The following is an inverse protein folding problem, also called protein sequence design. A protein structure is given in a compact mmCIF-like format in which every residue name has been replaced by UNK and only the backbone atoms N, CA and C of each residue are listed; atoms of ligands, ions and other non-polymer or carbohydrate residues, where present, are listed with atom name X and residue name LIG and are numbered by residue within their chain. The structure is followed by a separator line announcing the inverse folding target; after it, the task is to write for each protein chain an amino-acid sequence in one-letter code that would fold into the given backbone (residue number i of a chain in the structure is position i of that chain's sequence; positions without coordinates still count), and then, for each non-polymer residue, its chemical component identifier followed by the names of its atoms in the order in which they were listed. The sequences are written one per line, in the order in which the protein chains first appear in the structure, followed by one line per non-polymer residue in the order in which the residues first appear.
data_IF_082145158746
#
_entry.id   IF_082145158746
#
_cell.length_a   1.000
_cell.length_b   1.000
_cell.length_c   1.000
_cell.angle_alpha   90.00
_cell.angle_beta   90.00
_cell.angle_gamma   90.00
#
_symmetry.space_group_name_H-M   'P 1'
#
loop_
_entity.id
_entity.type
_entity.pdbx_description
1 polymer ?
#
# COMPACT_ATOMS: atom_id res chain seq x y z
N UNK A 1 -3.59 14.75 -37.85
CA UNK A 1 -5.04 14.86 -37.82
C UNK A 1 -5.76 13.54 -37.66
N UNK A 2 -6.58 13.62 -36.39
CA UNK A 2 -7.12 12.43 -36.20
C UNK A 2 -7.72 12.44 -35.18
N UNK A 3 -8.59 13.57 -34.79
CA UNK A 3 -9.64 13.76 -33.98
C UNK A 3 -11.15 13.66 -34.36
N UNK A 4 -11.44 12.97 -35.15
CA UNK A 4 -13.01 12.74 -35.54
C UNK A 4 -13.75 11.48 -35.25
N UNK A 5 -12.72 10.37 -34.87
CA UNK A 5 -13.44 8.89 -34.89
C UNK A 5 -14.10 8.94 -33.71
N UNK A 6 -14.55 9.84 -32.43
CA UNK A 6 -14.68 9.61 -31.41
C UNK A 6 -16.35 10.45 -30.69
N UNK A 7 -16.54 11.64 -31.77
CA UNK A 7 -17.51 11.99 -31.58
C UNK A 7 -18.90 11.21 -32.47
N UNK A 8 -18.50 10.84 -33.52
CA UNK A 8 -19.69 9.88 -34.44
C UNK A 8 -20.01 8.61 -33.81
N UNK A 9 -19.09 8.16 -32.72
CA UNK A 9 -19.46 7.16 -31.62
C UNK A 9 -20.67 7.19 -30.95
N UNK A 10 -20.73 8.93 -30.55
CA UNK A 10 -21.66 9.04 -28.95
C UNK A 10 -23.04 9.53 -29.89
N UNK A 11 -22.81 9.96 -31.15
CA UNK A 11 -24.35 10.47 -31.58
C UNK A 11 -24.87 8.77 -32.33
N UNK A 12 -24.32 7.99 -32.51
CA UNK A 12 -24.47 6.91 -33.30
C UNK A 12 -25.24 5.99 -31.97
N UNK A 13 -25.17 6.23 -30.74
CA UNK A 13 -25.22 5.77 -29.54
C UNK A 13 -26.73 6.37 -29.25
N UNK A 14 -27.07 7.93 -29.13
CA UNK A 14 -27.97 8.78 -29.15
C UNK A 14 -29.09 8.41 -30.15
N UNK A 15 -28.70 8.51 -31.24
CA UNK A 15 -29.71 8.42 -32.41
C UNK A 15 -30.15 7.00 -32.63
N UNK A 16 -30.93 6.12 -32.05
CA UNK A 16 -30.63 4.57 -31.32
C UNK A 16 -31.43 4.39 -33.15
N UNK A 17 -30.23 3.26 -33.65
CA UNK A 17 -30.81 2.84 -34.60
C UNK A 17 -29.80 1.62 -34.85
N UNK A 18 -30.49 0.37 -35.56
CA UNK A 18 -30.05 -0.68 -35.46
C UNK A 18 -29.02 -1.26 -36.35
N UNK A 19 -27.86 -1.75 -35.72
CA UNK A 19 -26.73 -2.80 -36.38
C UNK A 19 -26.99 -3.29 -37.85
N UNK A 20 -25.81 -3.64 -38.65
CA UNK A 20 -25.50 -4.84 -38.65
C UNK A 20 -23.99 -5.47 -38.13
N UNK A 21 -24.55 -6.76 -38.04
CA UNK A 21 -23.49 -8.08 -38.03
C UNK A 21 -21.86 -8.51 -38.08
N UNK A 22 -21.81 -9.20 -37.31
CA UNK A 22 -20.84 -10.03 -37.96
C UNK A 22 -19.35 -10.42 -38.25
N UNK A 23 -18.22 -10.81 -37.11
CA UNK A 23 -16.97 -11.55 -37.06
C UNK A 23 -16.99 -12.44 -36.04
N UNK A 24 -16.59 -13.63 -36.63
CA UNK A 24 -16.70 -15.08 -35.22
C UNK A 24 -15.00 -15.13 -34.75
N UNK A 25 -14.58 -15.25 -33.51
CA UNK A 25 -13.77 -16.15 -33.31
C UNK A 25 -14.29 -16.62 -32.10
N UNK A 26 -13.10 -17.50 -31.66
CA UNK A 26 -13.59 -19.16 -30.86
C UNK A 26 -13.99 -18.59 -29.14
N UNK A 27 -14.80 -19.86 -29.05
CA UNK A 27 -14.77 -19.70 -27.11
C UNK A 27 -13.50 -20.75 -26.88
N UNK A 28 -12.77 -20.19 -25.26
CA UNK A 28 -12.71 -21.46 -24.31
C UNK A 28 -14.02 -21.13 -23.59
N UNK A 29 -14.45 -22.33 -23.02
CA UNK A 29 -15.67 -22.76 -22.15
C UNK A 29 -15.22 -22.37 -20.96
N UNK A 30 -15.51 -21.90 -19.92
CA UNK A 30 -15.19 -21.58 -18.34
C UNK A 30 -16.74 -22.12 -17.58
N UNK A 31 -17.05 -22.57 -16.90
CA UNK A 31 -17.85 -23.26 -16.70
C UNK A 31 -18.48 -22.88 -15.33
N UNK A 32 -19.50 -21.97 -15.39
CA UNK A 32 -20.47 -21.30 -14.82
C UNK A 32 -21.25 -22.24 -13.45
N UNK A 33 -20.73 -22.88 -12.59
CA UNK A 33 -21.52 -22.96 -11.38
C UNK A 33 -21.73 -21.99 -10.48
N UNK A 34 -23.22 -21.85 -10.82
CA UNK A 34 -24.09 -20.98 -10.32
C UNK A 34 -24.16 -22.23 -8.99
N UNK A 35 -23.89 -21.23 -8.08
CA UNK A 35 -24.39 -22.38 -6.36
C UNK A 35 -25.64 -21.76 -5.98
N UNK A 36 -27.14 -22.35 -6.54
CA UNK A 36 -28.25 -21.49 -6.31
C UNK A 36 -28.61 -22.51 -4.60
N UNK A 37 -28.15 -21.64 -3.43
CA UNK A 37 -28.41 -21.98 -2.45
C UNK A 37 -30.24 -22.48 -1.95
N UNK A 38 -30.34 -23.33 -1.95
CA UNK A 38 -32.07 -24.02 -2.07
C UNK A 38 -32.53 -22.90 -1.16
N UNK A 39 -33.52 -22.26 -1.11
CA UNK A 39 -34.64 -21.90 0.08
C UNK A 39 -35.83 -22.77 0.39
N UNK A 40 -36.26 -22.98 1.35
CA UNK A 40 -37.21 -23.88 1.91
C UNK A 40 -38.53 -22.61 1.66
N UNK A 41 -39.31 -23.62 1.50
CA UNK A 41 -40.87 -23.45 1.00
C UNK A 41 -41.43 -22.24 1.66
N UNK A 42 -40.88 -22.32 3.02
CA UNK A 42 -41.55 -21.25 3.98
C UNK A 42 -40.65 -20.22 4.00
N UNK A 43 -39.58 -19.87 3.33
CA UNK A 43 -39.46 -18.79 2.89
C UNK A 43 -38.08 -17.64 3.63
N UNK A 44 -37.48 -18.46 4.44
CA UNK A 44 -37.11 -18.26 5.60
C UNK A 44 -35.51 -18.69 5.09
N UNK A 45 -34.26 -18.43 5.63
CA UNK A 45 -32.99 -18.82 5.44
C UNK A 45 -32.90 -19.80 6.50
N UNK A 46 -32.07 -20.89 6.16
CA UNK A 46 -31.79 -21.70 7.25
C UNK A 46 -30.03 -21.67 7.94
N UNK A 47 -30.29 -21.70 8.92
CA UNK A 47 -28.78 -21.84 10.13
C UNK A 47 -28.19 -22.72 9.75
N UNK A 48 -26.64 -22.60 10.05
CA UNK A 48 -25.62 -23.90 9.54
C UNK A 48 -25.32 -24.54 10.37
N UNK A 49 -25.57 -26.08 9.90
CA UNK A 49 -24.62 -27.63 10.86
C UNK A 49 -23.49 -27.28 9.85
N UNK A 50 -22.49 -27.52 11.00
CA UNK A 50 -20.90 -28.00 10.26
C UNK A 50 -20.71 -29.47 10.88
N UNK A 51 -20.25 -30.05 10.28
CA UNK A 51 -19.51 -31.53 10.07
C UNK A 51 -17.69 -31.34 10.11
N UNK A 52 -17.58 -32.58 10.34
CA UNK A 52 -16.13 -32.88 10.81
C UNK A 52 -15.01 -32.61 9.97
N UNK A 53 -13.61 -32.20 10.12
CA UNK A 53 -12.36 -32.47 10.33
C UNK A 53 -11.82 -32.91 8.94
N UNK A 54 -10.44 -32.33 8.52
CA UNK A 54 -9.35 -33.37 9.67
C UNK A 54 -8.39 -32.60 10.13
N UNK A 55 -7.47 -33.63 10.51
CA UNK A 55 -5.64 -33.62 10.97
C UNK A 55 -4.91 -32.30 10.59
N UNK A 56 -3.78 -31.70 10.74
CA UNK A 56 -3.18 -32.40 12.15
C UNK A 56 -2.15 -31.27 12.76
N UNK A 57 -1.44 -30.71 13.89
CA UNK A 57 -1.31 -30.78 14.81
C UNK A 57 -0.94 -30.12 16.10
N UNK A 58 -0.46 -29.81 17.30
CA UNK A 58 0.58 -31.25 17.48
C UNK A 58 0.39 -30.78 19.44
N UNK A 59 0.56 -31.96 20.28
CA UNK A 59 1.09 -32.17 21.48
C UNK A 59 0.76 -31.02 22.68
N UNK A 60 -0.22 -31.50 23.43
CA UNK A 60 0.36 -31.94 24.88
C UNK A 60 -1.19 -32.32 25.70
N UNK A 61 -0.70 -33.08 26.63
CA UNK A 61 -1.82 -33.69 27.64
C UNK A 61 -0.92 -32.97 28.93
N UNK A 62 -2.09 -33.28 29.93
CA UNK A 62 -2.96 -34.47 30.17
C UNK A 62 -4.57 -34.19 30.51
N UNK A 63 -5.62 -35.50 30.80
CA UNK A 63 -6.61 -34.97 31.25
C UNK A 63 -7.06 -34.81 32.64
N UNK A 64 -8.76 -33.73 32.37
CA UNK A 64 -9.44 -34.40 33.95
C UNK A 64 -10.86 -34.40 33.07
N UNK A 65 -11.89 -34.92 33.58
CA UNK A 65 -13.24 -35.34 33.38
C UNK A 65 -13.79 -33.73 33.76
N UNK A 66 -14.86 -33.62 32.64
CA UNK A 66 -16.30 -34.58 32.84
C UNK A 66 -17.21 -34.72 31.75
N UNK A 67 -17.33 -36.11 31.45
CA UNK A 67 -18.58 -36.26 29.99
C UNK A 67 -19.81 -36.37 31.19
N UNK A 68 -20.60 -35.61 30.78
CA UNK A 68 -22.13 -35.93 30.69
C UNK A 68 -22.92 -35.45 29.99
N UNK A 69 -23.50 -36.65 28.66
CA UNK A 69 -24.54 -36.22 27.85
C UNK A 69 -25.73 -36.43 28.70
N UNK A 70 -26.83 -35.29 28.32
CA UNK A 70 -27.97 -35.86 28.82
C UNK A 70 -28.82 -36.34 27.42
N UNK A 71 -29.30 -37.60 27.86
CA UNK A 71 -30.56 -38.07 26.82
C UNK A 71 -31.56 -37.61 27.85
N UNK A 72 -32.80 -37.21 27.06
CA UNK A 72 -34.47 -37.38 27.42
C UNK A 72 -34.39 -35.74 28.02
N UNK A 73 -35.12 -34.91 27.60
CA UNK A 73 -36.15 -34.00 28.23
C UNK A 73 -36.25 -33.27 29.51
N UNK A 74 -35.09 -33.41 29.98
CA UNK A 74 -34.55 -32.21 31.08
C UNK A 74 -33.62 -31.46 31.18
N UNK A 75 -34.14 -30.36 30.78
CA UNK A 75 -32.82 -28.98 31.03
C UNK A 75 -32.45 -29.04 32.53
N UNK A 76 -30.96 -29.04 32.43
CA UNK A 76 -30.15 -29.15 33.56
C UNK A 76 -29.95 -27.88 34.55
N UNK A 77 -31.05 -27.95 35.04
CA UNK A 77 -31.06 -26.48 35.92
C UNK A 77 -30.79 -25.52 36.70
N UNK A 78 -29.09 -25.98 37.03
CA UNK A 78 -27.71 -25.29 37.19
C UNK A 78 -27.37 -24.61 35.42
N UNK A 79 -27.20 -25.39 34.56
CA UNK A 79 -27.17 -24.60 33.31
C UNK A 79 -28.15 -23.51 33.14
N UNK A 80 -29.21 -23.67 33.63
CA UNK A 80 -30.45 -22.53 33.36
C UNK A 80 -29.88 -21.63 34.85
N UNK A 81 -29.32 -21.61 35.69
CA UNK A 81 -29.04 -20.90 37.17
C UNK A 81 -27.83 -20.05 36.00
N UNK A 82 -26.48 -20.68 35.60
CA UNK A 82 -25.88 -20.44 35.17
C UNK A 82 -25.99 -19.25 33.94
N UNK A 83 -26.63 -19.48 32.90
CA UNK A 83 -27.30 -18.86 31.88
C UNK A 83 -27.96 -17.75 32.65
N UNK A 84 -28.81 -17.56 33.17
CA UNK A 84 -29.29 -16.56 34.12
C UNK A 84 -28.39 -15.46 34.50
N UNK A 85 -27.87 -16.08 35.45
CA UNK A 85 -27.27 -15.42 36.33
C UNK A 85 -25.65 -14.59 35.44
N UNK A 86 -25.24 -15.28 34.03
CA UNK A 86 -24.44 -14.18 33.05
C UNK A 86 -25.36 -13.61 32.50
N UNK A 87 -26.72 -13.89 32.08
CA UNK A 87 -27.66 -12.82 31.29
C UNK A 87 -27.80 -11.54 31.93
N UNK A 88 -28.04 -11.84 33.73
CA UNK A 88 -27.85 -10.92 34.58
C UNK A 88 -26.75 -9.89 34.83
N UNK A 89 -25.44 -10.71 35.27
CA UNK A 89 -24.43 -9.79 35.28
C UNK A 89 -24.03 -9.08 33.61
N UNK A 90 -24.21 -9.37 32.48
CA UNK A 90 -24.59 -8.76 31.13
C UNK A 90 -25.28 -7.40 31.00
N UNK A 91 -26.14 -8.14 31.79
CA UNK A 91 -27.37 -6.50 31.89
C UNK A 91 -27.23 -5.65 32.84
N UNK A 92 -26.49 -6.05 33.78
CA UNK A 92 -26.08 -4.95 34.87
C UNK A 92 -24.68 -3.95 34.15
N UNK A 93 -23.92 -4.90 34.02
CA UNK A 93 -22.57 -3.92 33.02
C UNK A 93 -23.08 -3.19 31.72
N UNK A 94 -24.23 -3.65 31.17
CA UNK A 94 -24.71 -2.89 29.87
C UNK A 94 -25.21 -1.50 30.95
N UNK A 95 -26.08 -1.83 32.14
CA UNK A 95 -26.37 -0.42 32.55
C UNK A 95 -25.56 0.15 33.15
N UNK A 96 -24.35 0.06 33.60
CA UNK A 96 -23.23 0.84 34.42
C UNK A 96 -22.27 1.45 32.96
N UNK A 97 -22.26 0.49 32.07
CA UNK A 97 -21.42 1.22 30.93
C UNK A 97 -22.36 2.61 30.65
N UNK A 98 -23.86 2.44 30.39
CA UNK A 98 -24.85 3.30 29.99
C UNK A 98 -25.03 4.24 30.77
N UNK A 99 -24.49 4.31 32.05
CA UNK A 99 -24.88 5.41 33.25
C UNK A 99 -23.21 6.08 33.31
N UNK A 100 -22.09 5.49 32.87
CA UNK A 100 -21.23 6.27 32.59
C UNK A 100 -21.13 6.94 31.46
N UNK A 101 -21.24 6.23 30.43
CA UNK A 101 -21.81 7.11 29.22
C UNK A 101 -22.43 8.15 28.95
N UNK A 102 -23.53 8.08 29.73
CA UNK A 102 -24.38 9.33 29.90
C UNK A 102 -23.75 10.40 31.00
N UNK A 103 -23.18 9.89 32.09
CA UNK A 103 -22.40 10.73 32.61
C UNK A 103 -21.38 11.60 32.15
N UNK A 104 -20.61 10.80 31.26
CA UNK A 104 -19.30 11.56 30.13
C UNK A 104 -20.28 12.87 29.54
N UNK A 105 -20.95 12.05 28.66
CA UNK A 105 -21.92 12.96 28.07
C UNK A 105 -22.46 14.10 28.62
N UNK A 106 -22.92 13.71 30.02
CA UNK A 106 -23.04 15.06 30.79
C UNK A 106 -22.33 16.03 31.10
N UNK A 107 -21.04 15.71 31.89
CA UNK A 107 -19.71 16.74 31.40
C UNK A 107 -19.20 17.50 30.29
N UNK A 108 -19.06 16.33 29.00
CA UNK A 108 -18.70 17.04 27.86
C UNK A 108 -20.02 18.39 27.47
N UNK A 109 -21.33 17.92 27.71
CA UNK A 109 -21.89 19.20 28.02
C UNK A 109 -22.14 20.46 28.44
N UNK A 110 -21.43 20.30 29.85
CA UNK A 110 -21.02 21.59 30.86
C UNK A 110 -20.11 21.85 30.29
N UNK A 111 -18.99 21.16 29.97
CA UNK A 111 -17.47 21.62 28.96
C UNK A 111 -17.60 22.28 28.21
N UNK A 112 -18.86 21.97 27.31
CA UNK A 112 -19.27 22.59 26.00
C UNK A 112 -20.06 24.05 25.91
N UNK A 113 -20.87 24.22 27.40
CA UNK A 113 -21.41 25.55 27.76
C UNK A 113 -20.52 26.50 28.88
N UNK A 114 -19.64 25.69 29.09
CA UNK A 114 -18.84 26.36 30.06
C UNK A 114 -17.66 27.38 29.09
N UNK A 115 -16.99 26.26 27.78
CA UNK A 115 -16.09 26.91 26.82
C UNK A 115 -16.68 27.76 25.84
N UNK A 116 -17.90 27.48 25.67
CA UNK A 116 -18.53 28.85 24.84
C UNK A 116 -18.29 29.96 25.17
N UNK A 117 -17.60 31.20 25.10
CA UNK A 117 -17.48 32.08 25.69
C UNK A 117 -18.88 33.11 25.87
N UNK A 118 -18.98 34.03 27.19
CA UNK A 118 -20.18 34.74 27.00
C UNK A 118 -20.12 36.06 25.78
N UNK A 119 -19.68 35.75 24.77
CA UNK A 119 -20.47 36.90 23.84
C UNK A 119 -21.55 37.48 24.67
N UNK A 120 -22.29 38.52 24.20
CA UNK A 120 -23.50 38.79 24.66
C UNK A 120 -24.92 37.86 24.24
N UNK A 121 -25.80 37.66 25.04
CA UNK A 121 -26.84 37.02 25.24
C UNK A 121 -27.23 36.02 23.48
N UNK A 122 -27.57 34.62 23.71
CA UNK A 122 -27.82 34.44 22.80
C UNK A 122 -29.04 34.81 21.87
N UNK A 123 -29.30 35.99 21.53
CA UNK A 123 -30.13 35.86 20.57
C UNK A 123 -30.19 34.82 19.51
N UNK A 124 -31.26 34.11 19.66
CA UNK A 124 -31.40 33.55 18.67
C UNK A 124 -31.02 34.53 16.98
N UNK A 125 -30.06 33.35 16.39
CA UNK A 125 -29.46 34.03 15.67
C UNK A 125 -31.11 33.61 14.64
N UNK A 126 -31.87 34.34 14.65
CA UNK A 126 -32.75 34.59 13.77
C UNK A 126 -32.85 34.01 12.30
N UNK A 127 -33.20 33.40 11.53
CA UNK A 127 -32.79 31.73 11.16
C UNK A 127 -32.95 32.63 9.61
N UNK A 128 -31.45 33.26 9.38
CA UNK A 128 -31.14 34.82 8.43
C UNK A 128 -32.01 34.91 7.67
N UNK A 129 -32.73 35.64 7.29
CA UNK A 129 -34.10 36.27 6.41
C UNK A 129 -32.95 36.30 5.27
N UNK A 130 -33.71 35.91 3.95
CA UNK A 130 -33.80 35.92 2.92
C UNK A 130 -33.51 37.55 2.27
N UNK A 131 -34.12 38.36 3.26
CA UNK A 131 -34.47 40.21 3.57
C UNK A 131 -33.13 40.77 4.21
N UNK A 132 -32.77 39.81 4.80
CA UNK A 132 -32.47 40.70 5.91
C UNK A 132 -30.15 40.16 5.49
N UNK A 133 -30.15 39.14 4.75
CA UNK A 133 -28.62 38.76 4.30
C UNK A 133 -28.79 37.67 3.75
N UNK A 134 -29.75 37.78 2.40
CA UNK A 134 -29.43 36.51 1.49
C UNK A 134 -28.38 35.48 0.98
N UNK A 135 -27.15 36.28 1.16
CA UNK A 135 -25.76 35.62 0.74
C UNK A 135 -25.79 34.78 2.24
N UNK A 136 -25.90 35.33 3.37
CA UNK A 136 -25.84 34.01 4.88
C UNK A 136 -27.09 33.82 5.02
N UNK A 137 -28.37 33.86 4.09
CA UNK A 137 -29.14 32.32 3.79
C UNK A 137 -29.32 31.70 2.76
N UNK A 138 -28.28 31.43 2.46
CA UNK A 138 -27.82 31.12 0.92
C UNK A 138 -27.02 29.78 1.61
N UNK A 139 -25.84 30.67 1.91
CA UNK A 139 -24.86 29.78 3.22
C UNK A 139 -25.03 28.86 4.04
N UNK A 140 -26.19 29.18 4.83
CA UNK A 140 -26.89 28.05 5.55
C UNK A 140 -27.41 27.42 5.13
N UNK A 141 -28.89 27.97 3.79
CA UNK A 141 -28.93 26.47 3.62
C UNK A 141 -28.06 25.49 2.64
N UNK A 142 -27.12 26.02 1.78
CA UNK A 142 -25.60 25.05 1.29
C UNK A 142 -24.96 24.10 2.43
N UNK A 143 -24.61 24.96 3.45
CA UNK A 143 -23.89 23.96 4.63
C UNK A 143 -24.08 22.47 5.38
N UNK A 144 -25.22 22.03 5.17
CA UNK A 144 -25.46 20.45 5.13
C UNK A 144 -24.62 19.89 3.79
N UNK A 145 -25.12 20.62 2.72
CA UNK A 145 -24.81 19.74 1.04
C UNK A 145 -23.22 19.83 1.14
N UNK A 146 -22.18 21.05 2.15
CA UNK A 146 -21.03 21.35 1.80
C UNK A 146 -20.57 20.13 2.58
N UNK A 147 -21.36 20.00 4.11
CA UNK A 147 -20.97 18.63 4.53
C UNK A 147 -20.82 17.38 4.54
N UNK A 148 -22.02 17.36 3.98
CA UNK A 148 -22.16 15.60 2.85
C UNK A 148 -20.94 15.58 1.39
N UNK A 149 -20.85 16.93 0.74
CA UNK A 149 -19.65 16.64 -0.16
C UNK A 149 -18.22 16.22 0.32
N UNK A 150 -18.13 17.06 1.79
CA UNK A 150 -16.92 16.87 2.13
C UNK A 150 -16.47 15.39 2.64
N UNK A 151 -17.54 15.01 3.25
CA UNK A 151 -17.33 13.21 3.86
C UNK A 151 -17.42 12.32 2.38
N UNK A 152 -18.23 12.65 1.59
CA UNK A 152 -18.48 12.00 0.67
C UNK A 152 -16.52 12.07 -0.20
N UNK A 153 -16.23 12.88 -0.20
CA UNK A 153 -15.35 13.21 -1.04
C UNK A 153 -13.76 12.89 0.04
N UNK A 154 -14.18 12.45 1.65
CA UNK A 154 -12.84 12.15 2.05
C UNK A 154 -13.04 10.46 2.36
N UNK A 155 -13.97 9.91 2.10
CA UNK A 155 -13.99 8.33 1.60
C UNK A 155 -13.90 7.94 0.23
N UNK A 156 -13.72 9.00 -0.76
CA UNK A 156 -13.79 8.72 -1.98
C UNK A 156 -11.63 8.54 -2.20
N UNK A 157 -11.95 10.09 -1.29
CA UNK A 157 -9.85 9.89 -0.98
C UNK A 157 -9.74 8.46 -0.15
N UNK A 158 -9.83 8.63 0.92
CA UNK A 158 -9.35 7.19 1.95
C UNK A 158 -9.39 6.25 0.86
N UNK A 159 -10.36 5.53 0.09
CA UNK A 159 -11.18 4.20 -0.67
C UNK A 159 -10.10 4.30 -2.10
N UNK A 160 -9.44 5.44 -2.34
CA UNK A 160 -8.26 5.63 -3.59
C UNK A 160 -7.01 5.60 -2.72
N UNK A 161 -6.67 6.03 -1.46
CA UNK A 161 -5.38 5.44 -0.87
C UNK A 161 -5.58 4.41 -0.43
N UNK A 162 -6.23 3.34 0.03
CA UNK A 162 -6.36 2.01 0.14
C UNK A 162 -5.96 1.68 -0.92
N UNK A 163 -6.58 1.85 -2.05
CA UNK A 163 -6.57 1.04 -3.55
C UNK A 163 -5.16 1.36 -4.22
N UNK A 164 -4.41 2.47 -3.15
CA UNK A 164 -3.24 2.75 -4.13
C UNK A 164 -1.54 2.07 -3.33
N UNK A 165 -2.18 1.95 -1.78
CA UNK A 165 -0.97 1.34 -0.96
C UNK A 165 -1.24 0.54 -0.36
N UNK A 166 -2.31 -0.38 -0.32
CA UNK A 166 -3.44 -1.26 0.61
C UNK A 166 -3.63 -0.54 1.86
N UNK A 167 -4.73 -0.96 2.80
CA UNK A 167 -5.30 -0.64 3.81
C UNK A 167 -4.64 -0.21 5.54
N UNK A 168 -3.98 -1.24 5.50
CA UNK A 168 -2.66 -1.23 6.72
C UNK A 168 -1.77 -0.32 6.49
N UNK A 169 -1.28 0.48 5.62
CA UNK A 169 -0.45 1.65 5.50
C UNK A 169 -1.30 2.50 5.80
N UNK A 170 -2.21 2.72 5.36
CA UNK A 170 -3.31 4.42 5.29
C UNK A 170 -4.15 4.25 7.01
N UNK A 171 -4.19 2.78 7.39
CA UNK A 171 -4.49 3.00 8.92
C UNK A 171 -2.95 3.33 10.04
N UNK A 172 -2.08 2.16 9.55
CA UNK A 172 -0.77 2.69 9.90
C UNK A 172 -0.50 4.67 10.11
N UNK A 173 -0.83 5.06 8.56
CA UNK A 173 -0.67 6.62 8.50
C UNK A 173 -1.41 7.49 9.41
N UNK A 174 -2.46 7.43 9.26
CA UNK A 174 -3.67 7.75 10.28
C UNK A 174 -3.58 7.93 11.37
N UNK A 175 -3.08 6.10 12.06
CA UNK A 175 -2.78 6.63 13.74
C UNK A 175 -1.50 7.49 13.74
N UNK A 176 -0.22 7.44 12.99
CA UNK A 176 0.68 7.99 13.10
C UNK A 176 0.41 10.18 12.99
N UNK A 177 -0.57 10.22 12.40
CA UNK A 177 -1.42 11.60 12.08
C UNK A 177 -1.49 12.12 13.69
N UNK A 178 -2.60 11.19 13.63
CA UNK A 178 -3.79 11.44 15.51
C UNK A 178 -2.36 11.76 16.32
N UNK A 179 -1.58 11.03 16.47
CA UNK A 179 -0.32 11.07 17.64
C UNK A 179 -0.04 12.40 18.01
N UNK A 180 -0.17 13.02 15.97
CA UNK A 180 0.38 14.87 16.19
C UNK A 180 -0.48 16.14 16.18
N UNK A 181 -1.67 15.28 15.85
CA UNK A 181 -2.99 16.07 15.66
C UNK A 181 -3.20 17.52 16.88
N UNK A 182 -2.49 16.96 18.54
CA UNK A 182 -2.57 18.06 19.20
C UNK A 182 -1.08 18.72 19.09
N UNK A 183 -0.67 18.86 18.22
CA UNK A 183 0.86 19.44 18.24
C UNK A 183 1.26 20.42 16.91
N UNK A 184 2.10 21.26 17.26
CA UNK A 184 2.25 22.53 16.09
C UNK A 184 2.73 21.51 14.99
N UNK A 185 3.68 20.70 14.76
CA UNK A 185 4.29 19.56 13.71
C UNK A 185 2.34 19.01 13.04
N UNK A 186 1.68 18.48 13.63
CA UNK A 186 0.42 18.16 13.17
C UNK A 186 -0.59 19.46 11.76
N UNK A 187 -0.56 20.13 12.60
CA UNK A 187 -0.77 21.38 12.15
C UNK A 187 -0.60 21.74 10.83
N UNK A 188 0.85 21.65 10.79
CA UNK A 188 1.42 21.75 9.37
C UNK A 188 1.56 20.56 8.73
N UNK A 189 1.44 19.37 9.28
CA UNK A 189 1.20 18.09 8.57
C UNK A 189 -0.13 18.41 7.70
N UNK A 190 -1.22 18.73 8.48
CA UNK A 190 -2.36 18.94 7.89
C UNK A 190 -2.39 20.04 6.59
N UNK A 191 -1.73 21.32 6.73
CA UNK A 191 -1.63 21.81 5.84
C UNK A 191 -1.02 21.30 4.60
N UNK A 192 -0.05 20.52 4.82
CA UNK A 192 1.29 20.13 3.99
C UNK A 192 0.29 18.85 2.87
N UNK A 193 -0.58 18.14 3.78
CA UNK A 193 -1.00 16.75 2.94
C UNK A 193 -2.44 17.54 2.08
N UNK A 194 -3.29 18.44 3.08
CA UNK A 194 -4.70 19.18 1.97
C UNK A 194 -4.07 19.97 0.81
N UNK A 195 -2.83 20.25 1.04
CA UNK A 195 -2.36 21.74 -0.16
C UNK A 195 -2.30 21.10 -1.91
N UNK A 196 -2.44 19.68 -2.30
CA UNK A 196 -2.56 19.22 -3.52
C UNK A 196 -2.77 17.62 -3.54
N UNK A 197 -3.80 17.36 -3.91
CA UNK A 197 -4.01 15.80 -4.87
C UNK A 197 -4.61 14.93 -3.72
N UNK A 198 -4.50 14.07 -3.21
CA UNK A 198 -5.40 13.29 -1.75
C UNK A 198 -4.64 13.01 -0.74
N UNK A 199 -5.09 13.68 0.00
CA UNK A 199 -4.22 14.19 1.35
C UNK A 199 -4.25 12.63 1.99
N UNK A 200 -4.72 11.72 1.81
CA UNK A 200 -4.41 10.23 2.69
C UNK A 200 -3.18 9.90 1.81
N UNK A 201 -3.27 9.33 0.83
CA UNK A 201 -1.79 9.74 -0.43
C UNK A 201 -0.66 10.04 0.19
N UNK A 202 -0.92 11.40 0.29
CA UNK A 202 -0.18 12.47 1.22
C UNK A 202 0.27 11.65 2.39
N UNK A 203 -0.39 11.39 3.49
CA UNK A 203 -0.13 11.37 4.59
C UNK A 203 0.79 9.54 4.74
N UNK A 204 0.09 8.69 3.77
CA UNK A 204 1.15 7.61 3.35
C UNK A 204 2.40 7.64 3.14
N UNK A 205 2.49 8.53 1.95
CA UNK A 205 4.22 9.14 1.91
C UNK A 205 4.46 9.56 3.05
N UNK A 206 4.54 10.73 3.48
CA UNK A 206 4.79 11.17 4.84
C UNK A 206 5.04 10.19 5.87
N UNK A 207 3.92 9.29 5.75
CA UNK A 207 4.49 8.00 6.91
C UNK A 207 5.87 6.78 6.71
N UNK A 208 5.90 7.09 5.10
CA UNK A 208 7.10 5.97 4.39
C UNK A 208 8.13 7.02 4.67
N UNK A 209 8.03 8.27 4.69
CA UNK A 209 9.29 8.91 4.99
C UNK A 209 9.46 8.93 6.30
N UNK A 210 8.97 9.52 7.77
CA UNK A 210 9.08 8.79 8.83
C UNK A 210 9.45 7.47 9.45
N UNK A 211 9.15 6.44 8.43
CA UNK A 211 9.61 5.09 8.79
C UNK A 211 11.00 4.81 8.28
N UNK A 212 11.57 5.77 6.91
CA UNK A 212 12.79 5.56 6.32
C UNK A 212 14.00 6.20 7.53
N UNK A 213 13.38 7.30 7.36
CA UNK A 213 14.36 8.10 8.52
C UNK A 213 14.69 8.01 9.86
N UNK A 214 13.89 7.14 10.44
CA UNK A 214 13.55 6.12 11.73
C UNK A 214 14.86 4.94 11.06
N UNK A 215 14.33 3.88 10.14
CA UNK A 215 15.22 2.83 9.77
C UNK A 215 16.96 3.29 9.20
N UNK A 216 16.50 4.46 8.64
CA UNK A 216 18.22 4.94 8.65
C UNK A 216 18.76 5.89 9.46
N UNK A 217 18.51 6.52 10.12
CA UNK A 217 18.96 7.56 11.07
C UNK A 217 19.38 9.09 10.27
N UNK A 218 20.60 9.22 11.08
CA UNK A 218 21.00 10.67 10.86
C UNK A 218 22.28 10.52 9.45
N UNK A 219 22.67 9.17 9.02
CA UNK A 219 23.76 8.96 8.53
C UNK A 219 23.38 7.81 7.12
N UNK A 220 22.72 8.01 6.43
CA UNK A 220 22.66 7.26 5.22
C UNK A 220 23.67 6.23 4.89
N UNK A 221 24.62 6.69 4.33
CA UNK A 221 25.75 6.57 3.96
C UNK A 221 25.95 5.36 5.03
N UNK A 222 26.36 5.42 6.13
CA UNK A 222 26.47 4.63 7.49
C UNK A 222 25.96 3.34 7.50
N UNK A 223 24.67 3.82 7.10
CA UNK A 223 23.43 2.71 7.06
C UNK A 223 23.64 1.68 5.80
N UNK A 224 23.89 2.42 4.51
CA UNK A 224 23.77 1.81 3.38
C UNK A 224 25.29 0.88 3.42
N UNK A 225 26.28 1.36 3.95
CA UNK A 225 27.24 0.51 4.04
C UNK A 225 27.53 -0.82 4.89
N UNK A 226 26.45 -0.48 5.90
CA UNK A 226 26.22 -1.35 6.85
C UNK A 226 25.80 -3.05 6.57
N UNK A 227 24.25 -2.32 5.89
CA UNK A 227 23.53 -3.25 4.98
C UNK A 227 24.02 -4.27 3.79
N UNK A 228 24.78 -3.20 2.91
CA UNK A 228 26.00 -3.35 2.39
C UNK A 228 26.91 -4.76 2.59
N UNK A 229 27.88 -4.86 3.86
CA UNK A 229 28.82 -5.47 4.38
C UNK A 229 27.90 -6.75 4.73
N UNK A 230 26.82 -6.66 5.36
CA UNK A 230 26.25 -7.72 5.99
C UNK A 230 25.56 -8.30 4.55
N UNK A 231 25.31 -7.93 3.65
CA UNK A 231 24.89 -8.91 2.22
C UNK A 231 26.33 -9.00 1.54
N UNK A 232 27.44 -8.51 1.72
CA UNK A 232 28.57 -9.54 1.25
C UNK A 232 29.11 -10.55 2.03
N UNK A 233 29.04 -10.44 3.84
CA UNK A 233 28.44 -11.82 4.56
C UNK A 233 27.45 -13.10 3.90
N UNK A 234 26.66 -12.58 3.50
CA UNK A 234 25.13 -13.43 3.15
C UNK A 234 26.06 -14.45 1.76
N UNK A 235 25.90 -15.86 1.78
CA UNK A 235 27.17 -16.69 1.19
C UNK A 235 25.08 -16.85 -0.27
N UNK A 236 24.10 -16.53 0.18
CA UNK A 236 23.06 -16.52 -0.95
C UNK A 236 23.68 -15.52 -1.92
N UNK A 237 24.17 -14.03 -1.50
CA UNK A 237 24.09 -12.85 -1.90
C UNK A 237 25.45 -13.52 -2.83
N UNK A 238 26.65 -14.11 -2.06
CA UNK A 238 27.61 -14.18 -2.67
C UNK A 238 27.96 -14.94 -3.79
N UNK A 239 26.78 -15.88 -3.83
CA UNK A 239 26.37 -17.19 -4.88
C UNK A 239 25.56 -16.49 -6.27
N UNK A 240 24.91 -15.37 -5.66
CA UNK A 240 24.11 -14.74 -6.52
C UNK A 240 24.95 -13.84 -7.77
N UNK A 241 25.91 -13.31 -6.74
CA UNK A 241 27.34 -12.25 -7.43
C UNK A 241 28.22 -12.85 -8.27
N UNK A 242 28.45 -13.99 -7.63
CA UNK A 242 29.25 -15.02 -8.52
C UNK A 242 28.87 -15.50 -9.91
N UNK A 243 27.43 -15.94 -9.88
CA UNK A 243 26.70 -15.95 -10.76
C UNK A 243 26.54 -15.46 -12.26
N UNK A 244 26.46 -14.10 -11.49
CA UNK A 244 26.11 -13.01 -12.20
C UNK A 244 27.05 -12.64 -12.65
N UNK A 245 28.42 -12.46 -12.29
CA UNK A 245 29.67 -12.32 -12.72
C UNK A 245 30.22 -13.72 -13.39
N UNK A 246 29.93 -14.66 -13.61
CA UNK A 246 30.03 -15.65 -14.42
C UNK A 246 29.49 -15.58 -15.82
N UNK A 247 27.98 -14.82 -15.63
CA UNK A 247 27.19 -14.58 -16.61
C UNK A 247 27.33 -13.01 -17.73
N UNK A 248 28.11 -12.40 -16.85
CA UNK A 248 28.65 -11.42 -16.86
C UNK A 248 29.82 -11.33 -18.35
N UNK A 249 31.20 -12.46 -17.42
CA UNK A 249 32.12 -12.73 -17.96
C UNK A 249 31.65 -13.43 -19.38
N UNK A 250 30.84 -14.89 -19.53
CA UNK A 250 30.60 -15.21 -20.28
C UNK A 250 29.48 -14.67 -21.72
N UNK A 251 28.91 -13.73 -21.29
CA UNK A 251 28.27 -12.44 -22.10
C UNK A 251 29.58 -11.58 -22.90
N UNK A 252 30.81 -11.16 -22.47
CA UNK A 252 32.00 -10.62 -22.93
C UNK A 252 32.68 -11.03 -23.82
N UNK A 253 32.45 -12.54 -23.76
CA UNK A 253 33.44 -13.23 -25.06
C UNK A 253 33.08 -12.98 -25.53
N UNK A 254 32.20 -12.68 -26.38
CA UNK A 254 31.60 -12.10 -27.68
C UNK A 254 32.57 -10.57 -27.99
N UNK A 255 33.38 -10.12 -27.28
CA UNK A 255 33.81 -8.97 -27.81
C UNK A 255 35.44 -8.95 -26.71
N UNK A 256 36.30 -9.30 -27.83
CA UNK A 256 37.89 -9.14 -27.55
C UNK A 256 38.15 -10.28 -26.38
N UNK A 257 38.58 -11.51 -26.36
CA UNK A 257 39.43 -12.41 -26.09
C UNK A 257 40.51 -11.47 -25.84
N UNK A 258 41.09 -12.06 -24.70
CA UNK A 258 42.57 -11.28 -24.43
C UNK A 258 43.34 -11.74 -25.66
N UNK A 259 43.90 -10.42 -25.85
CA UNK A 259 45.03 -10.49 -27.20
C UNK A 259 46.02 -10.81 -26.64
N UNK A 260 46.72 -12.10 -26.14
CA UNK A 260 47.70 -12.51 -25.63
C UNK A 260 48.73 -12.75 -26.42
N UNK A 261 49.40 -11.27 -26.96
CA UNK A 261 51.04 -10.78 -27.82
C UNK A 261 51.59 -11.57 -27.00
N UNK A 262 51.98 -12.62 -27.20
CA UNK A 262 53.39 -13.73 -27.11
C UNK A 262 54.37 -12.80 -27.93
N UNK A 263 55.24 -12.74 -27.41
CA UNK A 263 56.78 -11.92 -27.92
C UNK A 263 56.94 -12.20 -29.32
N UNK A 264 56.97 -12.21 -30.77
CA UNK A 264 57.54 -12.51 -31.87
C UNK A 264 58.79 -13.50 -31.34
N UNK A 265 58.72 -14.89 -31.98
CA UNK A 265 59.43 -15.54 -31.90
C UNK A 265 60.73 -15.45 -32.34
N UNK A 266 62.07 -15.40 -32.02
CA UNK A 266 63.51 -15.20 -32.58
C UNK A 266 63.78 -15.91 -33.86
N UNK A 267 63.09 -17.02 -34.32
CA UNK A 267 62.89 -18.14 -35.38
C UNK A 267 62.74 -17.31 -36.95
N UNK A 268 61.87 -16.41 -36.74
CA UNK A 268 61.58 -15.44 -37.78
C UNK A 268 62.05 -14.27 -38.37
N UNK A 269 63.52 -14.08 -37.74
CA UNK A 269 64.76 -13.06 -38.21
C UNK A 269 65.53 -13.68 -39.37
N UNK A 270 64.87 -12.84 -40.73
CA UNK A 270 65.84 -13.79 -41.74
C UNK A 270 67.33 -13.34 -41.61
N UNK A 271 67.87 -14.28 -41.84
CA UNK A 271 69.19 -13.96 -42.13
C UNK A 271 70.60 -13.46 -43.03
N UNK A 272 70.46 -12.29 -42.71
CA UNK A 272 71.19 -11.53 -43.51
C UNK A 272 70.50 -10.77 -44.44
N UNK A 273 70.79 -9.14 -44.49
CA UNK A 273 69.90 -8.53 -45.87
C UNK A 273 70.49 -6.71 -46.18
N UNK A 274 71.25 -6.16 -45.48
CA UNK A 274 71.53 -4.85 -45.69
C UNK A 274 70.39 -3.60 -45.85
N UNK A 275 70.35 -2.70 -44.58
CA UNK A 275 70.13 -2.22 -44.65
C UNK A 275 71.00 -0.67 -44.11
N UNK A 276 71.15 0.16 -44.66
CA UNK A 276 71.94 1.33 -44.66
C UNK A 276 72.33 1.82 -43.23
N UNK A 277 73.57 2.36 -42.47
CA UNK A 277 73.75 3.06 -41.60
C UNK A 277 73.05 4.59 -41.79
N UNK A 278 71.86 5.10 -41.29
CA UNK A 278 71.45 5.65 -41.20
C UNK A 278 70.74 6.10 -39.50
N UNK A 279 71.30 6.24 -38.65
CA UNK A 279 70.75 7.18 -37.02
C UNK A 279 69.05 6.77 -37.28
N UNK A 280 69.18 5.51 -36.07
CA UNK A 280 67.98 5.08 -36.13
C UNK A 280 68.31 5.11 -34.56
N UNK A 281 67.96 6.63 -33.87
CA UNK A 281 67.66 6.71 -32.30
C UNK A 281 67.23 5.89 -31.51
N UNK A 282 67.67 4.67 -30.56
CA UNK A 282 67.69 3.26 -30.34
C UNK A 282 66.93 3.75 -28.44
N UNK A 283 66.15 5.24 -28.43
CA UNK A 283 66.22 5.59 -27.19
C UNK A 283 64.69 5.31 -26.94
N UNK A 284 64.03 4.90 -25.59
CA UNK A 284 63.17 4.75 -25.68
C UNK A 284 61.49 5.38 -25.61
N UNK A 285 62.04 6.47 -26.32
CA UNK A 285 61.12 7.83 -26.61
C UNK A 285 61.02 7.30 -28.27
N UNK A 286 61.80 7.21 -28.72
CA UNK A 286 61.46 6.40 -30.46
C UNK A 286 60.56 5.03 -30.29
N UNK A 287 61.01 4.21 -29.65
CA UNK A 287 60.11 3.22 -28.95
C UNK A 287 58.44 3.36 -28.79
N UNK A 288 58.71 4.33 -27.90
CA UNK A 288 57.19 4.75 -27.51
C UNK A 288 55.89 5.73 -28.97
N UNK A 289 57.03 5.90 -29.74
CA UNK A 289 56.65 7.00 -30.59
C UNK A 289 56.17 5.79 -31.97
N UNK A 290 57.02 4.90 -32.11
CA UNK A 290 56.59 3.99 -33.05
C UNK A 290 55.98 2.98 -32.46
N UNK A 291 55.15 2.63 -31.33
CA UNK A 291 54.21 1.63 -30.95
C UNK A 291 52.40 3.05 -30.94
N UNK A 292 53.07 3.97 -30.59
CA UNK A 292 51.59 4.70 -29.80
C UNK A 292 51.39 5.54 -31.41
N UNK A 293 52.01 5.24 -32.35
CA UNK A 293 51.47 6.02 -33.98
C UNK A 293 50.77 4.85 -35.14
N UNK A 294 50.88 4.09 -34.34
CA UNK A 294 50.33 2.16 -35.54
C UNK A 294 48.94 2.61 -35.24
N UNK A 295 48.52 3.44 -34.27
CA UNK A 295 46.91 3.62 -34.28
C UNK A 295 46.43 4.38 -34.47
N UNK A 296 46.35 5.33 -35.98
CA UNK A 296 45.70 6.24 -36.40
C UNK A 296 45.56 5.58 -38.55
N UNK A 297 45.58 4.94 -38.26
CA UNK A 297 44.34 4.42 -39.69
C UNK A 297 42.72 4.19 -39.71
#
# INVERSE_FOLDING_TARGET
MTEQSDMDVFDSVISGASAPESTEIQTPVVEQTQTTQPRSDDGRFSAKQPDKAPTADTTSQPVTGTETQPVNGGVPVRAVQDEREKRQAAQQENETLRRELAEMRGQLQVLTTQRQPQSAQPQEKQPVTLWDDPDAFLKSQMSPFQSEIQQMREELWESRAIAAHGADKVEAAKKAAEALFNTPQGASLHQQITTSGNPFDNLVKWHQQQETLARVGGDPEAWLNAELEKKMNDPAFLAQAIERARASAASNTSRSAPRTEFAPSLSSLPSGGNAPAGDQDTSDQALFAQTTSSRRR
#
